data_IF_624915191934
#
_entry.id   IF_624915191934
#
_cell.length_a   1.000
_cell.length_b   1.000
_cell.length_c   1.000
_cell.angle_alpha   90.00
_cell.angle_beta   90.00
_cell.angle_gamma   90.00
#
_symmetry.space_group_name_H-M   'P 1'
#
loop_
_entity.id
_entity.type
_entity.pdbx_description
1 polymer ?
#
# COMPACT_ATOMS: atom_id res chain seq x y z
N UNK A 1 -34.14 -28.65 23.66
CA UNK A 1 -32.95 -29.15 24.39
C UNK A 1 -31.89 -28.07 23.45
N UNK A 2 -32.14 -26.44 23.86
CA UNK A 2 -31.70 -25.49 23.05
C UNK A 2 -29.74 -25.36 23.15
N UNK A 3 -29.15 -25.44 22.22
CA UNK A 3 -27.78 -25.06 22.77
C UNK A 3 -27.54 -23.42 22.11
N UNK A 4 -27.34 -22.89 23.49
CA UNK A 4 -26.88 -21.54 23.21
C UNK A 4 -25.47 -21.95 22.71
N UNK A 5 -25.01 -21.14 21.67
CA UNK A 5 -23.59 -21.25 21.12
C UNK A 5 -23.35 -19.62 21.76
N UNK A 6 -22.01 -19.98 23.01
CA UNK A 6 -21.18 -18.96 23.29
C UNK A 6 -20.66 -18.31 22.39
N UNK A 7 -20.75 -17.09 21.22
CA UNK A 7 -19.91 -16.55 20.59
C UNK A 7 -19.01 -15.73 21.46
N UNK A 8 -17.58 -16.45 22.02
CA UNK A 8 -17.02 -15.21 22.33
C UNK A 8 -16.47 -13.99 21.25
N UNK A 9 -16.83 -12.92 21.88
CA UNK A 9 -15.88 -11.52 21.13
C UNK A 9 -14.50 -11.65 22.05
N UNK A 10 -13.73 -12.05 21.13
CA UNK A 10 -12.54 -12.43 21.69
C UNK A 10 -12.18 -10.66 21.05
N UNK A 11 -11.62 -9.78 21.90
CA UNK A 11 -10.93 -8.51 21.33
C UNK A 11 -9.83 -8.81 20.57
N UNK A 12 -9.71 -8.18 19.56
CA UNK A 12 -9.16 -8.04 18.56
C UNK A 12 -8.25 -7.01 19.06
N UNK A 13 -7.09 -7.94 19.97
CA UNK A 13 -5.70 -7.32 20.01
C UNK A 13 -5.16 -6.84 18.89
N UNK A 14 -5.62 -6.03 18.92
CA UNK A 14 -4.41 -4.71 17.43
C UNK A 14 -3.35 -4.80 17.59
N UNK A 15 -2.40 -5.54 16.88
CA UNK A 15 -1.06 -5.64 16.87
C UNK A 15 -0.08 -4.29 17.00
N UNK A 16 -0.40 -3.48 18.15
CA UNK A 16 -0.06 -2.05 18.73
C UNK A 16 1.46 -1.86 18.55
N UNK A 17 2.53 -1.81 18.05
CA UNK A 17 3.53 -1.65 18.85
C UNK A 17 3.61 -1.61 20.03
N UNK A 18 4.99 -1.97 20.82
CA UNK A 18 5.34 -1.37 22.42
C UNK A 18 5.64 0.57 22.18
N UNK A 19 5.45 1.45 23.06
CA UNK A 19 5.81 2.48 22.68
C UNK A 19 5.12 3.37 22.13
N UNK A 20 4.08 3.30 21.94
CA UNK A 20 3.26 4.32 20.92
C UNK A 20 2.95 5.60 22.03
N UNK A 21 3.30 6.86 21.73
CA UNK A 21 3.03 8.00 22.44
C UNK A 21 1.32 8.05 22.68
N UNK A 22 0.84 9.12 23.43
CA UNK A 22 -0.10 9.49 23.57
C UNK A 22 -0.01 10.61 22.82
N UNK A 23 -1.85 10.83 22.17
CA UNK A 23 -2.00 11.73 21.10
C UNK A 23 -1.31 12.75 21.85
N UNK A 24 -1.15 13.63 22.52
CA UNK A 24 -0.63 14.82 23.20
C UNK A 24 1.06 14.58 23.02
N UNK A 25 1.29 13.34 23.84
CA UNK A 25 3.00 13.62 23.04
C UNK A 25 3.58 13.35 21.74
N UNK A 26 2.53 12.59 21.00
CA UNK A 26 2.78 12.34 19.61
C UNK A 26 2.42 13.83 19.01
N UNK A 27 1.80 14.82 19.39
CA UNK A 27 1.73 16.16 19.04
C UNK A 27 2.76 16.88 19.58
N UNK A 28 3.14 16.75 20.65
CA UNK A 28 4.24 17.66 21.28
C UNK A 28 5.70 17.29 20.32
N UNK A 29 5.83 15.59 20.03
CA UNK A 29 6.71 15.47 19.36
C UNK A 29 7.00 16.44 17.91
N UNK A 30 5.59 16.03 17.39
CA UNK A 30 4.91 16.79 16.33
C UNK A 30 5.54 18.10 16.00
N UNK A 31 5.33 18.70 16.78
CA UNK A 31 5.81 20.27 17.05
C UNK A 31 7.03 20.33 17.49
N UNK A 32 7.50 19.90 17.93
CA UNK A 32 8.98 19.89 18.09
C UNK A 32 9.99 19.94 16.65
N UNK A 33 9.57 19.05 15.51
CA UNK A 33 10.50 19.10 14.58
C UNK A 33 10.86 20.08 13.98
N UNK A 34 12.09 20.70 13.45
CA UNK A 34 12.66 21.20 12.98
C UNK A 34 12.45 21.47 11.68
N UNK A 35 11.27 22.00 10.62
CA UNK A 35 11.05 22.20 9.34
C UNK A 35 12.28 23.08 8.50
N UNK A 36 12.80 21.86 7.64
CA UNK A 36 13.85 22.35 6.88
C UNK A 36 13.23 22.30 5.66
N UNK A 37 13.72 23.30 4.34
CA UNK A 37 13.82 22.94 3.08
C UNK A 37 13.86 22.00 2.42
N UNK A 38 13.29 21.15 1.75
CA UNK A 38 13.23 19.89 0.85
C UNK A 38 14.87 19.97 -0.23
N UNK A 39 15.87 19.23 0.35
CA UNK A 39 16.67 19.27 -0.26
C UNK A 39 17.17 17.90 -1.27
N UNK A 40 17.71 17.63 -2.43
CA UNK A 40 17.91 16.56 -3.26
C UNK A 40 19.57 16.14 -2.58
N UNK A 41 19.33 15.09 -2.25
CA UNK A 41 20.81 14.56 -1.76
C UNK A 41 21.37 13.42 -3.02
N UNK A 42 21.30 13.53 -4.30
CA UNK A 42 21.78 12.88 -5.24
C UNK A 42 21.97 11.54 -5.17
N UNK A 43 21.75 10.49 -3.73
CA UNK A 43 21.93 9.45 -3.39
C UNK A 43 21.17 8.23 -3.78
N UNK A 44 19.82 8.59 -4.20
CA UNK A 44 18.72 7.47 -4.73
C UNK A 44 19.25 6.32 -6.11
N UNK A 45 19.53 5.46 -5.87
CA UNK A 45 19.61 4.72 -7.22
C UNK A 45 18.72 3.26 -6.32
N UNK A 46 17.43 3.19 -7.88
CA UNK A 46 16.31 2.03 -7.92
C UNK A 46 16.73 0.90 -7.69
N UNK A 47 17.79 0.55 -8.12
CA UNK A 47 18.55 -0.77 -7.83
C UNK A 47 18.79 -1.10 -6.31
N UNK A 48 19.17 -0.69 -6.00
CA UNK A 48 19.08 -0.65 -4.01
C UNK A 48 17.62 -0.91 -3.23
N UNK A 49 16.74 -1.30 -4.41
CA UNK A 49 15.55 -1.29 -3.94
C UNK A 49 14.92 -2.95 -4.59
N UNK A 50 16.00 -3.44 -5.25
CA UNK A 50 15.60 -4.56 -6.08
C UNK A 50 15.42 -4.13 -7.89
N UNK A 51 14.96 -5.43 -8.25
CA UNK A 51 14.83 -5.53 -10.00
C UNK A 51 13.39 -5.34 -10.69
N UNK A 52 12.45 -4.88 -9.50
CA UNK A 52 11.17 -4.78 -9.93
C UNK A 52 9.97 -5.13 -8.92
N UNK A 53 8.83 -5.96 -9.39
CA UNK A 53 7.78 -6.74 -8.83
C UNK A 53 8.11 -7.77 -8.46
N UNK A 54 7.83 -8.52 -6.72
CA UNK A 54 7.86 -9.45 -6.54
C UNK A 54 6.63 -10.66 -6.71
N UNK A 55 7.11 -11.51 -7.22
CA UNK A 55 5.60 -12.45 -7.05
C UNK A 55 5.49 -12.90 -5.34
N UNK A 56 4.08 -12.70 -5.44
CA UNK A 56 3.66 -12.73 -4.25
C UNK A 56 2.80 -14.37 -4.02
N UNK A 57 2.41 -14.77 -5.38
CA UNK A 57 1.78 -16.30 -5.19
C UNK A 57 1.58 -16.51 -6.88
N UNK A 58 1.90 -17.50 -7.23
CA UNK A 58 1.31 -18.24 -8.34
C UNK A 58 2.34 -17.48 -9.46
N UNK A 59 1.73 -16.76 -10.43
CA UNK A 59 2.11 -15.85 -11.56
C UNK A 59 1.84 -14.31 -11.39
N UNK A 60 1.27 -14.41 -10.09
CA UNK A 60 0.50 -12.81 -9.96
C UNK A 60 2.42 -12.04 -9.02
N UNK A 61 2.21 -11.02 -9.25
CA UNK A 61 3.17 -10.44 -9.02
C UNK A 61 2.75 -9.25 -8.29
N UNK A 62 3.42 -8.48 -7.21
CA UNK A 62 3.36 -7.53 -6.49
C UNK A 62 2.06 -6.08 -6.87
N UNK A 63 2.06 -5.77 -8.63
CA UNK A 63 1.72 -5.08 -9.32
C UNK A 63 0.23 -5.70 -9.58
N UNK A 64 0.26 -6.84 -10.29
CA UNK A 64 -1.27 -7.86 -10.18
C UNK A 64 -1.65 -7.96 -9.43
N UNK A 65 -1.41 -8.06 -8.42
CA UNK A 65 -1.69 -8.31 -6.86
C UNK A 65 -2.73 -7.15 -6.33
N UNK A 66 -2.01 -6.06 -6.53
CA UNK A 66 -2.94 -4.75 -6.63
C UNK A 66 -3.75 -3.96 -7.68
N UNK A 67 -3.42 -4.20 -8.91
CA UNK A 67 -3.88 -4.06 -9.41
C UNK A 67 -5.62 -4.72 -9.39
N UNK A 68 -5.84 -6.09 -9.22
CA UNK A 68 -6.40 -6.91 -9.12
C UNK A 68 -7.24 -6.60 -7.67
N UNK A 69 -6.85 -6.07 -6.57
CA UNK A 69 -7.61 -5.55 -5.17
C UNK A 69 -8.13 -4.25 -5.47
N UNK A 70 -7.22 -3.33 -6.16
CA UNK A 70 -7.65 -1.72 -5.93
C UNK A 70 -9.02 -1.35 -7.31
N UNK A 71 -8.76 -1.97 -8.09
CA UNK A 71 -9.45 -2.42 -9.28
C UNK A 71 -11.43 -3.13 -9.03
N UNK A 72 -11.94 -1.98 -9.86
CA UNK A 72 -13.65 -2.42 -10.00
C UNK A 72 -13.91 -3.29 -10.79
N UNK A 73 -14.30 -4.30 -11.40
CA UNK A 73 -14.80 -5.56 -12.35
C UNK A 73 -13.33 -5.87 -12.88
N UNK A 74 -12.09 -6.25 -12.38
CA UNK A 74 -10.99 -6.79 -12.74
C UNK A 74 -10.83 -8.42 -13.21
N UNK A 75 -10.91 -8.32 -14.35
CA UNK A 75 -10.56 -9.66 -15.14
C UNK A 75 -9.13 -10.11 -15.27
N UNK A 76 -8.57 -10.74 -15.12
CA UNK A 76 -6.98 -11.11 -14.67
C UNK A 76 -6.83 -12.91 -16.01
N UNK A 77 -6.05 -12.92 -16.60
CA UNK A 77 -5.47 -13.89 -17.25
C UNK A 77 -5.23 -14.94 -16.69
N UNK A 78 -5.89 -16.42 -16.25
CA UNK A 78 -5.19 -17.32 -15.56
C UNK A 78 -4.19 -17.97 -15.76
N UNK A 79 -3.06 -17.68 -16.46
CA UNK A 79 -1.98 -17.79 -16.55
C UNK A 79 -1.29 -17.28 -16.04
N UNK A 80 -1.05 -16.04 -16.42
CA UNK A 80 0.13 -14.59 -16.39
C UNK A 80 -0.54 -13.80 -14.86
N UNK A 81 -1.51 -13.92 -15.07
CA UNK A 81 -2.41 -13.09 -13.93
C UNK A 81 -2.39 -11.48 -14.32
N UNK A 82 -2.24 -11.32 -15.10
CA UNK A 82 -2.06 -9.87 -15.63
C UNK A 82 -3.52 -9.54 -15.72
N UNK A 83 -3.79 -8.09 -15.07
CA UNK A 83 -5.43 -7.51 -15.89
C UNK A 83 -5.55 -7.58 -17.16
N UNK A 84 -6.28 -8.16 -17.53
CA UNK A 84 -6.81 -7.58 -19.35
C UNK A 84 -8.03 -6.85 -19.11
N UNK A 85 -8.83 -6.66 -18.14
CA UNK A 85 -9.57 -5.20 -18.31
C UNK A 85 -10.27 -5.68 -16.56
N UNK A 86 -10.70 -3.70 -16.00
CA UNK A 86 -11.24 -3.47 -15.20
C UNK A 86 -11.31 -2.01 -14.90
N UNK A 87 -11.55 -1.46 -13.88
CA UNK A 87 -11.36 -0.03 -14.02
C UNK A 87 -10.84 0.39 -12.55
N UNK A 88 -10.39 1.41 -12.74
CA UNK A 88 -9.37 2.11 -11.43
C UNK A 88 -9.55 3.80 -11.66
N UNK A 89 -10.39 4.25 -10.18
CA UNK A 89 -10.18 5.33 -9.98
C UNK A 89 -9.25 5.71 -9.54
N UNK A 90 -8.48 6.62 -10.07
CA UNK A 90 -7.29 7.53 -9.73
C UNK A 90 -7.70 8.66 -8.75
N UNK A 91 -7.20 9.26 -7.69
CA UNK A 91 -7.23 9.88 -6.70
C UNK A 91 -6.38 10.99 -6.70
N UNK A 92 -5.66 11.10 -7.95
CA UNK A 92 -4.84 12.14 -8.07
C UNK A 92 -5.34 13.23 -8.94
N UNK A 93 -5.72 12.96 -10.12
CA UNK A 93 -6.71 13.40 -11.47
C UNK A 93 -7.81 12.94 -11.27
N UNK A 94 -8.40 12.73 -10.42
CA UNK A 94 -9.86 11.90 -10.45
C UNK A 94 -10.23 11.54 -11.63
N UNK A 95 -9.90 10.97 -12.98
CA UNK A 95 -9.88 10.41 -13.48
C UNK A 95 -10.65 8.82 -13.39
N UNK A 96 -11.05 7.69 -14.04
CA UNK A 96 -10.89 6.46 -14.37
C UNK A 96 -10.57 5.62 -15.72
N UNK A 97 -9.82 5.28 -15.28
CA UNK A 97 -8.78 4.41 -16.20
C UNK A 97 -8.98 2.91 -16.12
N UNK A 98 -9.34 2.63 -17.85
CA UNK A 98 -10.03 1.14 -18.13
C UNK A 98 -8.62 0.15 -18.39
N UNK A 99 -7.57 0.67 -18.98
CA UNK A 99 -6.53 0.11 -19.15
C UNK A 99 -5.02 -0.12 -18.38
N UNK A 100 -4.77 -1.20 -18.16
CA UNK A 100 -3.63 -1.69 -17.01
C UNK A 100 -2.51 -1.09 -17.32
N UNK A 101 -2.08 -0.92 -18.58
CA UNK A 101 -0.98 -0.53 -18.83
C UNK A 101 -0.31 1.16 -18.80
N UNK A 102 -1.94 1.55 -18.41
CA UNK A 102 -1.66 3.72 -18.43
C UNK A 102 -1.66 3.29 -17.17
N UNK A 103 -1.59 2.91 -16.27
CA UNK A 103 -1.50 2.98 -14.80
C UNK A 103 -0.31 2.42 -14.15
N UNK A 104 0.16 3.16 -12.93
CA UNK A 104 1.37 2.77 -12.25
C UNK A 104 0.69 2.31 -10.68
N UNK A 105 1.58 2.04 -9.73
CA UNK A 105 1.66 1.46 -8.64
C UNK A 105 2.90 2.49 -7.66
N UNK A 106 2.19 3.30 -7.33
CA UNK A 106 2.87 4.84 -6.62
C UNK A 106 3.36 4.43 -5.51
N UNK A 107 4.33 5.45 -5.46
CA UNK A 107 4.44 5.06 -3.68
C UNK A 107 4.36 6.38 -2.87
N UNK A 108 3.01 6.50 -2.12
CA UNK A 108 2.87 8.05 -1.97
C UNK A 108 3.70 8.94 -1.31
N UNK A 109 4.92 8.15 -0.24
CA UNK A 109 6.23 8.79 0.17
C UNK A 109 7.39 8.34 -0.76
N UNK A 110 8.03 9.41 -1.97
CA UNK A 110 8.57 8.51 -2.74
C UNK A 110 9.76 7.69 -1.97
N UNK A 111 10.42 6.50 -2.63
CA UNK A 111 11.03 5.42 -2.38
C UNK A 111 12.28 6.31 -1.96
N UNK A 112 12.78 7.19 -2.54
CA UNK A 112 14.18 8.02 -2.28
C UNK A 112 14.00 8.58 -0.72
N UNK A 113 12.83 8.17 -0.38
CA UNK A 113 12.62 9.08 1.31
C UNK A 113 12.78 8.21 2.31
N UNK A 114 12.61 7.01 1.94
CA UNK A 114 12.37 5.41 3.15
C UNK A 114 13.99 5.70 4.27
N UNK A 115 15.36 6.60 3.96
CA UNK A 115 16.49 6.41 4.34
C UNK A 115 16.72 7.42 4.82
N UNK A 116 15.65 9.10 4.32
CA UNK A 116 15.95 10.59 4.82
C UNK A 116 15.28 10.66 5.93
#
# INVERSE_FOLDING_TARGET
>A
MQLLALVALLPLVHAAPPGIPSTSAALSLLDSLVVAPWRWQGTYKRTEYGEGWKTVKGACNTRETVLQRDGEDVVVNPKTCAAVSGKWYSPYDGATWTKADDLDIDHLVPLSHSWK
#
